data_IF_389747185670
#
_entry.id   IF_389747185670
#
_cell.length_a   1.000
_cell.length_b   1.000
_cell.length_c   1.000
_cell.angle_alpha   90.00
_cell.angle_beta   90.00
_cell.angle_gamma   90.00
#
_symmetry.space_group_name_H-M   'P 1'
#
loop_
_entity.id
_entity.type
_entity.pdbx_description
1 polymer ?
#
# COMPACT_ATOMS: atom_id res chain seq x y z
N UNK A 1 11.40 -25.34 14.46
CA UNK A 1 10.68 -26.56 14.75
C UNK A 1 9.97 -26.44 13.22
N UNK A 2 9.62 -27.49 12.39
CA UNK A 2 8.92 -27.10 11.33
C UNK A 2 7.26 -27.04 11.90
N UNK A 3 6.52 -26.16 11.72
CA UNK A 3 5.11 -26.39 11.80
C UNK A 3 4.47 -27.86 11.02
N UNK A 4 3.76 -28.25 11.66
CA UNK A 4 2.78 -29.45 11.64
C UNK A 4 1.60 -28.84 10.50
N UNK A 5 0.97 -29.43 9.63
CA UNK A 5 -0.02 -29.00 8.62
C UNK A 5 -1.04 -28.82 9.55
N UNK A 6 -1.74 -28.76 10.69
CA UNK A 6 -2.19 -28.32 11.87
C UNK A 6 -2.20 -27.21 12.10
N UNK A 7 -1.16 -27.05 12.70
CA UNK A 7 -0.62 -25.22 12.88
C UNK A 7 -0.71 -25.00 12.33
N UNK A 8 0.10 -25.03 10.70
CA UNK A 8 -0.40 -23.89 9.76
C UNK A 8 -1.94 -23.68 8.97
N UNK A 9 -2.66 -24.83 9.46
CA UNK A 9 -4.59 -24.55 9.57
C UNK A 9 -4.89 -23.67 10.45
N UNK A 10 -4.65 -23.65 11.74
CA UNK A 10 -4.81 -23.30 13.21
C UNK A 10 -4.34 -21.34 12.60
N UNK A 11 -3.18 -21.32 12.34
CA UNK A 11 -2.39 -19.84 11.53
C UNK A 11 -3.19 -18.98 11.23
N UNK A 12 -3.72 -19.87 10.09
CA UNK A 12 -4.56 -19.12 8.83
C UNK A 12 -6.16 -19.12 9.36
N UNK A 13 -6.63 -19.58 10.25
CA UNK A 13 -8.05 -19.37 10.55
C UNK A 13 -8.09 -18.11 11.79
N UNK A 14 -6.83 -18.60 12.62
CA UNK A 14 -6.85 -16.82 13.74
C UNK A 14 -6.44 -15.79 12.25
N UNK A 15 -5.48 -15.77 11.43
CA UNK A 15 -5.43 -14.76 10.81
C UNK A 15 -6.63 -14.15 9.80
N UNK A 16 -7.21 -15.30 9.61
CA UNK A 16 -8.71 -14.51 8.69
C UNK A 16 -9.73 -14.09 9.50
N UNK A 17 -10.41 -14.80 10.74
CA UNK A 17 -11.00 -14.22 11.81
C UNK A 17 -10.38 -12.99 12.50
N UNK A 18 -8.71 -12.49 12.68
CA UNK A 18 -8.49 -11.10 12.93
C UNK A 18 -8.74 -10.04 11.86
N UNK A 19 -8.46 -10.85 10.54
CA UNK A 19 -8.49 -9.95 8.84
C UNK A 19 -10.45 -9.17 9.13
N UNK A 20 -11.26 -10.61 9.47
CA UNK A 20 -12.40 -9.78 9.26
C UNK A 20 -12.78 -8.92 11.04
N UNK A 21 -12.44 -9.47 11.65
CA UNK A 21 -12.63 -8.45 13.26
C UNK A 21 -11.90 -6.83 12.50
N UNK A 22 -10.60 -6.59 12.83
CA UNK A 22 -10.14 -5.70 12.13
C UNK A 22 -10.60 -4.74 11.13
N UNK A 23 -11.68 -5.87 10.02
CA UNK A 23 -12.60 -4.77 8.96
C UNK A 23 -13.63 -4.36 9.45
N UNK A 24 -14.27 -4.84 10.08
CA UNK A 24 -15.98 -4.93 10.44
C UNK A 24 -15.69 -3.42 12.33
N UNK A 25 -14.88 -3.47 12.67
CA UNK A 25 -14.49 -2.97 14.11
C UNK A 25 -13.51 -1.94 14.50
N UNK A 26 -12.71 -2.23 13.33
CA UNK A 26 -10.92 -1.26 13.45
C UNK A 26 -10.59 -2.00 14.97
N UNK A 27 -8.97 -1.33 14.38
CA UNK A 27 -8.23 -1.96 15.98
C UNK A 27 -8.37 -2.09 17.24
N UNK A 28 -8.67 -0.92 17.43
CA UNK A 28 -8.91 -0.46 19.00
C UNK A 28 -10.33 -1.41 19.63
N UNK A 29 -10.94 -1.76 18.92
CA UNK A 29 -12.43 -2.66 19.12
C UNK A 29 -12.08 -3.91 19.00
N UNK A 30 -11.40 -4.58 18.46
CA UNK A 30 -10.94 -5.89 18.14
C UNK A 30 -10.12 -6.05 19.38
N UNK A 31 -10.28 -7.26 19.65
CA UNK A 31 -10.19 -7.65 20.75
C UNK A 31 -9.61 -9.67 21.01
N UNK A 32 -8.07 -10.15 21.67
CA UNK A 32 -7.81 -11.32 21.13
C UNK A 32 -8.83 -12.57 21.23
N UNK A 33 -9.73 -12.09 22.20
CA UNK A 33 -11.11 -13.31 23.00
C UNK A 33 -11.61 -13.80 21.50
N UNK A 34 -12.08 -12.20 21.45
CA UNK A 34 -13.22 -12.15 19.84
C UNK A 34 -12.31 -12.74 18.49
N UNK A 35 -11.01 -12.47 18.46
CA UNK A 35 -10.77 -13.32 17.36
C UNK A 35 -10.78 -14.82 17.69
N UNK A 36 -10.17 -15.32 18.97
CA UNK A 36 -10.31 -16.97 19.17
C UNK A 36 -11.31 -17.18 19.04
N UNK A 37 -12.64 -16.75 19.21
CA UNK A 37 -13.90 -17.56 19.42
C UNK A 37 -14.29 -17.42 17.93
N UNK A 38 -13.91 -16.50 16.81
CA UNK A 38 -14.53 -16.98 15.84
C UNK A 38 -13.37 -17.56 14.98
N UNK A 39 -12.25 -17.78 15.47
CA UNK A 39 -11.35 -18.73 15.11
C UNK A 39 -11.50 -20.05 15.51
N UNK A 40 -12.37 -20.52 16.55
CA UNK A 40 -13.03 -21.54 17.15
C UNK A 40 -11.57 -22.18 17.82
N UNK A 41 -11.04 -21.09 18.53
CA UNK A 41 -9.93 -21.45 19.05
C UNK A 41 -9.37 -21.16 20.97
N UNK A 42 -8.97 -21.02 21.64
CA UNK A 42 -8.39 -20.11 22.69
C UNK A 42 -7.77 -19.35 22.38
N UNK A 43 -7.67 -18.16 23.18
CA UNK A 43 -7.01 -16.79 23.75
C UNK A 43 -5.74 -17.04 23.51
N UNK A 44 -5.26 -18.15 24.36
CA UNK A 44 -3.30 -18.33 24.32
C UNK A 44 -3.22 -18.66 23.25
N UNK A 45 -3.80 -19.60 22.27
CA UNK A 45 -3.53 -20.05 21.12
C UNK A 45 -3.15 -18.88 20.09
N UNK A 46 -3.93 -17.91 20.06
CA UNK A 46 -3.38 -16.73 19.23
C UNK A 46 -2.66 -15.95 20.01
N UNK A 47 -2.27 -15.86 21.74
CA UNK A 47 -0.97 -15.07 21.86
C UNK A 47 -0.02 -16.03 21.78
N UNK A 48 0.34 -17.66 21.67
CA UNK A 48 1.29 -18.22 21.37
C UNK A 48 1.62 -18.38 19.91
N UNK A 49 1.24 -18.12 18.75
CA UNK A 49 1.59 -17.69 17.48
C UNK A 49 1.73 -16.47 17.39
N UNK A 50 1.20 -15.21 17.97
CA UNK A 50 1.67 -14.16 17.38
C UNK A 50 2.25 -13.11 18.40
N UNK A 51 1.80 -13.74 19.84
CA UNK A 51 2.47 -12.76 20.72
C UNK A 51 1.88 -12.06 21.10
N UNK A 52 1.19 -10.54 20.42
CA UNK A 52 0.45 -9.40 20.82
C UNK A 52 -0.87 -9.18 19.41
N UNK A 53 -1.25 -8.30 20.45
CA UNK A 53 -2.42 -7.83 19.02
C UNK A 53 -1.60 -7.03 18.27
N UNK A 54 -0.79 -6.04 18.63
CA UNK A 54 -0.18 -5.82 17.32
C UNK A 54 0.90 -6.48 16.74
N UNK A 55 1.10 -7.38 17.28
CA UNK A 55 1.90 -8.58 15.75
C UNK A 55 1.13 -9.23 15.26
N UNK A 56 -0.74 -9.22 15.84
CA UNK A 56 -1.45 -10.12 15.02
C UNK A 56 -2.00 -8.94 13.85
N UNK A 57 -2.18 -7.87 14.46
CA UNK A 57 -2.88 -6.87 13.50
C UNK A 57 -1.56 -6.89 12.41
N UNK A 58 -0.32 -6.84 12.92
CA UNK A 58 1.09 -6.25 11.65
C UNK A 58 0.96 -7.82 10.98
N UNK A 59 0.76 -9.19 11.08
CA UNK A 59 0.38 -9.89 10.48
C UNK A 59 -1.05 -9.84 9.05
N UNK A 60 -2.05 -9.60 10.30
CA UNK A 60 -3.30 -9.36 9.48
C UNK A 60 -3.08 -8.08 8.00
N UNK A 61 -2.12 -7.35 8.36
CA UNK A 61 -2.25 -6.26 7.58
C UNK A 61 -0.40 -6.34 6.40
N UNK A 62 -0.07 -7.07 6.62
CA UNK A 62 0.95 -7.48 5.65
C UNK A 62 0.17 -7.12 4.02
N UNK A 63 1.08 -6.72 3.48
CA UNK A 63 0.64 -6.15 2.31
C UNK A 63 1.68 -6.59 1.11
N UNK A 64 1.91 -7.28 0.65
CA UNK A 64 2.50 -7.52 -0.56
C UNK A 64 1.75 -6.78 -2.27
N UNK A 65 2.12 -5.44 -2.57
CA UNK A 65 1.49 -5.02 -3.82
C UNK A 65 1.55 -6.03 -5.23
N UNK A 66 2.40 -7.35 -5.22
CA UNK A 66 2.88 -7.79 -6.17
C UNK A 66 2.99 -6.75 -7.38
N UNK A 67 3.67 -5.99 -7.55
CA UNK A 67 3.68 -4.64 -8.27
C UNK A 67 4.47 -5.72 -10.13
N UNK A 68 3.71 -5.20 -10.79
CA UNK A 68 4.85 -6.30 -11.95
C UNK A 68 5.93 -5.36 -12.59
N UNK A 69 6.67 -7.03 -12.88
CA UNK A 69 7.95 -5.99 -13.69
C UNK A 69 7.51 -5.67 -14.84
N UNK A 70 8.79 -4.28 -14.70
CA UNK A 70 8.15 -3.44 -15.94
C UNK A 70 9.74 -3.37 -16.68
N UNK A 71 10.32 -4.33 -16.49
CA UNK A 71 11.73 -3.91 -17.25
C UNK A 71 12.00 -3.85 -18.97
N UNK A 72 11.15 -5.12 -19.46
CA UNK A 72 10.54 -5.24 -20.68
C UNK A 72 9.56 -4.74 -21.17
N UNK A 73 8.81 -3.83 -20.62
CA UNK A 73 7.44 -2.96 -20.84
C UNK A 73 8.08 -1.59 -21.61
N UNK A 74 7.01 -1.81 -22.61
CA UNK A 74 7.29 -0.42 -23.77
C UNK A 74 6.77 0.57 -22.92
N UNK A 75 7.04 1.88 -23.01
CA UNK A 75 6.94 2.79 -22.40
C UNK A 75 5.82 3.43 -22.36
N UNK A 76 4.89 3.29 -23.33
CA UNK A 76 3.69 3.61 -23.95
C UNK A 76 2.44 2.68 -23.40
N UNK A 77 3.00 1.39 -22.99
CA UNK A 77 2.09 0.11 -22.09
C UNK A 77 2.32 0.57 -20.65
N UNK A 78 3.06 1.27 -19.62
CA UNK A 78 3.51 0.70 -18.45
C UNK A 78 2.46 1.36 -17.72
N UNK A 79 2.16 2.80 -17.81
CA UNK A 79 0.80 3.29 -17.49
C UNK A 79 -0.71 2.45 -17.36
N UNK A 80 -0.99 1.77 -18.49
CA UNK A 80 -1.68 1.05 -18.63
C UNK A 80 -1.54 -0.04 -17.89
N UNK A 81 -0.65 -1.04 -17.53
CA UNK A 81 -0.59 -1.91 -17.27
C UNK A 81 -0.25 -1.66 -15.34
N UNK A 82 -0.27 -0.64 -15.01
CA UNK A 82 -0.23 -0.43 -13.40
C UNK A 82 -1.75 -0.14 -13.20
N UNK A 83 -2.59 0.66 -14.02
CA UNK A 83 -3.65 0.76 -13.70
C UNK A 83 -4.46 -0.29 -13.83
N UNK A 84 -4.24 -1.09 -14.89
CA UNK A 84 -5.02 -2.07 -14.47
C UNK A 84 -4.56 -2.95 -13.33
N UNK A 85 -3.17 -3.17 -12.71
CA UNK A 85 -2.50 -4.18 -12.12
C UNK A 85 -3.62 -3.40 -10.47
N UNK A 86 -3.37 -2.39 -10.59
CA UNK A 86 -4.36 -1.45 -9.14
C UNK A 86 -6.19 -2.23 -8.96
N UNK A 87 -6.61 -1.54 -10.22
CA UNK A 87 -7.84 -1.86 -10.56
C UNK A 87 -8.17 -3.54 -9.80
N UNK A 88 -7.40 -4.16 -10.55
CA UNK A 88 -7.68 -6.08 -10.05
C UNK A 88 -6.98 -6.44 -8.64
N UNK A 89 -6.31 -5.86 -8.37
CA UNK A 89 -5.75 -5.92 -6.83
C UNK A 89 -6.86 -5.50 -5.96
N UNK A 90 -7.58 -4.23 -6.16
CA UNK A 90 -8.66 -4.02 -5.45
C UNK A 90 -9.90 -4.40 -5.33
N UNK A 91 -10.04 -4.90 -6.80
CA UNK A 91 -11.45 -6.37 -6.89
C UNK A 91 -11.04 -7.20 -6.03
N UNK A 92 -9.90 -7.81 -5.72
CA UNK A 92 -9.98 -8.65 -5.22
C UNK A 92 -10.04 -8.92 -3.55
N UNK A 93 -9.39 -7.24 -3.29
CA UNK A 93 -9.30 -7.06 -1.38
C UNK A 93 -10.59 -6.13 -0.90
N UNK A 94 -11.84 -6.91 -1.28
CA UNK A 94 -12.85 -6.25 -0.38
C UNK A 94 -13.17 -6.18 0.98
N UNK A 95 -12.06 -6.73 1.84
CA UNK A 95 -11.99 -7.32 3.06
C UNK A 95 -10.53 -7.56 2.98
N UNK A 96 -9.44 -7.22 2.77
CA UNK A 96 -8.39 -7.68 2.60
C UNK A 96 -7.60 -6.78 3.33
N UNK A 97 -6.25 -7.06 3.15
CA UNK A 97 -5.06 -6.45 3.66
C UNK A 97 -5.12 -4.64 3.52
N UNK A 98 -5.31 -4.62 2.69
CA UNK A 98 -5.16 -3.13 1.92
C UNK A 98 -6.77 -2.72 2.64
N UNK A 99 -7.73 -3.07 2.45
CA UNK A 99 -8.42 -2.02 3.01
C UNK A 99 -8.85 -1.99 4.20
N UNK A 100 -8.14 -3.05 5.22
CA UNK A 100 -7.84 -2.83 6.50
C UNK A 100 -7.05 -2.05 6.65
N UNK A 101 -5.80 -1.52 5.97
CA UNK A 101 -4.71 -0.61 5.94
C UNK A 101 -5.01 0.14 6.06
N UNK A 102 -5.90 0.99 4.96
CA UNK A 102 -6.43 2.19 4.11
C UNK A 102 -7.19 2.58 5.71
N UNK A 103 -7.95 2.02 6.10
CA UNK A 103 -9.35 2.12 7.35
C UNK A 103 -8.38 2.69 7.95
N UNK A 104 -7.62 1.86 8.52
CA UNK A 104 -6.46 2.22 10.13
C UNK A 104 -5.82 3.00 10.09
N UNK A 105 -4.99 3.17 8.87
CA UNK A 105 -4.35 4.35 8.80
C UNK A 105 -4.54 6.11 9.40
N UNK A 106 -5.54 6.51 9.05
CA UNK A 106 -6.15 7.44 9.42
C UNK A 106 -6.40 7.55 10.80
N UNK A 107 -5.98 6.56 11.45
CA UNK A 107 -6.77 6.52 13.09
C UNK A 107 -5.20 6.22 14.12
N UNK A 108 -4.37 5.22 13.69
CA UNK A 108 -3.48 4.18 14.12
C UNK A 108 -2.87 4.61 13.19
N UNK A 109 -1.07 5.40 14.10
CA UNK A 109 0.42 5.50 13.68
C UNK A 109 0.83 4.29 12.94
N UNK A 110 0.70 3.12 14.00
CA UNK A 110 1.43 2.36 13.04
C UNK A 110 0.99 1.54 12.40
N UNK A 111 -0.57 1.55 12.19
CA UNK A 111 -0.92 1.46 10.43
C UNK A 111 -0.46 2.46 10.18
N UNK A 112 -0.15 3.68 9.92
CA UNK A 112 0.24 4.85 8.93
C UNK A 112 1.43 4.57 8.43
N UNK A 113 2.62 4.05 9.62
CA UNK A 113 3.55 3.88 9.43
C UNK A 113 4.08 2.55 8.36
N UNK A 114 3.07 1.53 8.83
CA UNK A 114 2.68 0.41 7.65
C UNK A 114 2.68 0.67 6.02
N UNK A 115 1.79 2.07 5.90
CA UNK A 115 1.57 1.92 4.42
C UNK A 115 2.60 3.03 4.23
N UNK A 116 3.06 3.95 4.94
CA UNK A 116 3.82 4.55 4.56
C UNK A 116 5.42 3.33 4.35
N UNK A 117 5.66 2.63 4.70
CA UNK A 117 6.61 1.38 4.40
C UNK A 117 6.17 0.55 3.00
N UNK A 118 5.03 0.16 2.72
CA UNK A 118 4.43 -0.21 1.39
C UNK A 118 4.71 0.69 0.41
N UNK A 119 4.53 1.89 0.25
CA UNK A 119 4.72 3.17 -0.84
C UNK A 119 5.87 2.86 -0.75
N UNK A 120 7.17 3.36 0.15
CA UNK A 120 9.10 3.46 0.29
C UNK A 120 9.33 2.32 -0.56
N UNK A 121 9.03 1.27 0.01
CA UNK A 121 9.41 0.27 0.09
C UNK A 121 9.14 -0.80 -1.62
N UNK A 122 7.83 -0.36 -1.90
CA UNK A 122 7.72 -1.13 -3.27
C UNK A 122 7.10 0.07 -4.45
N UNK A 123 6.65 1.04 -4.29
CA UNK A 123 5.84 2.08 -5.22
C UNK A 123 6.88 2.56 -5.31
N UNK A 124 8.02 3.33 -4.73
CA UNK A 124 8.87 3.91 -4.76
C UNK A 124 10.41 2.87 -5.65
N UNK A 125 10.41 2.61 -5.34
CA UNK A 125 11.54 1.41 -5.85
C UNK A 125 11.02 1.14 -7.15
N UNK A 126 9.91 0.51 -6.88
CA UNK A 126 9.48 0.75 -8.55
C UNK A 126 9.70 1.67 -9.39
N UNK A 127 9.24 2.75 -8.85
CA UNK A 127 9.66 4.00 -9.85
C UNK A 127 11.01 4.40 -10.12
N UNK A 128 11.49 4.36 -9.17
CA UNK A 128 13.25 4.70 -9.09
C UNK A 128 14.08 3.56 -10.48
N UNK A 129 13.43 2.12 -10.73
CA UNK A 129 13.85 1.61 -11.34
C UNK A 129 13.60 1.40 -12.89
N UNK A 130 12.21 2.42 -13.01
CA UNK A 130 11.55 2.77 -14.28
C UNK A 130 11.92 3.84 -14.61
N UNK A 131 12.16 5.26 -14.01
CA UNK A 131 12.82 7.01 -14.32
C UNK A 131 13.77 6.77 -13.59
N UNK A 132 14.41 6.40 -13.15
CA UNK A 132 16.23 6.30 -12.41
C UNK A 132 16.03 7.26 -10.87
N UNK A 133 17.14 7.70 -9.99
CA UNK A 133 16.97 8.10 -8.70
C UNK A 133 17.17 9.57 -8.91
N UNK A 134 16.37 10.23 -8.08
CA UNK A 134 16.46 11.65 -7.79
C UNK A 134 14.76 12.20 -7.35
N UNK A 135 15.26 13.34 -7.32
CA UNK A 135 13.95 14.13 -6.17
C UNK A 135 12.70 14.06 -6.98
N UNK A 136 12.89 14.32 -8.12
CA UNK A 136 12.22 14.35 -9.01
C UNK A 136 10.94 12.64 -9.13
N UNK A 137 12.35 11.93 -9.54
CA UNK A 137 11.66 11.08 -9.19
C UNK A 137 10.68 10.29 -8.13
N UNK A 138 10.94 10.69 -6.74
CA UNK A 138 10.60 10.73 -5.87
C UNK A 138 9.51 10.83 -5.57
N UNK A 139 9.19 12.04 -5.90
CA UNK A 139 8.28 13.06 -6.34
C UNK A 139 7.39 12.57 -6.79
N UNK A 140 7.64 12.06 -8.10
CA UNK A 140 6.40 11.17 -8.98
C UNK A 140 6.15 9.60 -8.23
N UNK A 141 6.88 9.71 -7.66
CA UNK A 141 6.39 8.31 -6.60
C UNK A 141 5.35 8.25 -5.65
N UNK A 142 5.40 9.30 -5.06
CA UNK A 142 4.25 10.33 -4.18
C UNK A 142 3.07 10.26 -4.86
N UNK A 143 3.56 11.34 -5.53
CA UNK A 143 2.19 11.83 -6.50
C UNK A 143 1.19 10.56 -7.00
N UNK A 144 1.86 9.67 -7.60
CA UNK A 144 1.50 8.14 -8.03
C UNK A 144 0.82 7.61 -6.83
N UNK A 145 1.30 7.15 -5.51
CA UNK A 145 0.57 6.53 -4.53
C UNK A 145 -0.49 7.33 -4.16
N UNK A 146 -0.73 9.34 -4.38
CA UNK A 146 -1.65 9.92 -3.67
C UNK A 146 -2.60 9.66 -4.95
N UNK A 147 -2.20 9.96 -5.97
CA UNK A 147 -3.61 9.47 -6.96
C UNK A 147 -3.97 8.19 -6.27
N UNK A 148 -3.74 6.62 -6.42
CA UNK A 148 -3.70 5.69 -6.72
C UNK A 148 -4.37 5.57 -5.22
N UNK A 149 -4.72 6.05 -4.15
CA UNK A 149 -5.15 5.99 -2.72
C UNK A 149 -6.24 6.68 -2.52
N UNK A 150 -5.75 8.01 -3.12
CA UNK A 150 -7.68 8.74 -3.29
C UNK A 150 -8.31 7.89 -4.08
N UNK A 151 -7.86 7.12 -5.27
CA UNK A 151 -9.17 6.44 -5.81
C UNK A 151 -9.66 5.58 -4.93
N UNK A 152 -8.50 4.25 -4.46
CA UNK A 152 -8.83 3.65 -4.15
C UNK A 152 -9.62 3.83 -2.04
N UNK A 153 -9.66 5.23 -1.45
CA UNK A 153 -10.47 5.51 -0.90
C UNK A 153 -11.97 6.21 -1.10
N UNK A 154 -11.84 7.23 -2.09
CA UNK A 154 -13.15 7.23 -3.01
C UNK A 154 -14.27 6.29 -3.45
N UNK A 155 -13.31 4.92 -3.47
CA UNK A 155 -13.93 3.50 -4.48
C UNK A 155 -14.68 3.00 -3.38
N UNK A 156 -13.53 2.63 -2.63
CA UNK A 156 -13.79 1.32 -1.75
C UNK A 156 -14.17 1.72 -0.56
N UNK A 157 -13.73 2.67 0.07
CA UNK A 157 -13.84 2.66 1.15
C UNK A 157 -15.27 3.80 1.46
N UNK A 158 -15.28 5.10 0.60
CA UNK A 158 -15.94 5.93 1.11
C UNK A 158 -17.42 6.16 -0.13
N UNK A 159 -16.86 5.26 -0.90
CA UNK A 159 -18.19 4.69 -2.27
C UNK A 159 -18.74 5.82 -2.41
N UNK A 160 -17.43 6.92 -2.87
CA UNK A 160 -18.18 8.26 -3.52
C UNK A 160 -18.82 7.95 -4.90
N UNK A 161 -20.76 8.55 -5.14
CA UNK A 161 -20.83 7.69 -6.54
C UNK A 161 -20.59 8.03 -7.53
N UNK A 162 -19.93 8.88 -8.01
CA UNK A 162 -18.88 9.32 -9.29
C UNK A 162 -17.95 8.23 -9.65
N UNK A 163 -16.92 7.90 -8.67
CA UNK A 163 -15.61 7.20 -8.51
C UNK A 163 -16.78 5.76 -8.52
N UNK A 164 -17.33 5.51 -7.58
CA UNK A 164 -17.91 3.93 -7.07
C UNK A 164 -18.73 3.20 -8.14
N UNK A 165 -19.69 4.01 -8.82
CA UNK A 165 -20.41 3.88 -10.26
C UNK A 165 -19.18 3.60 -11.47
N UNK A 166 -18.26 3.67 -11.08
CA UNK A 166 -17.68 3.98 -13.23
C UNK A 166 -17.40 2.14 -12.79
N UNK A 167 -17.48 1.85 -14.31
CA UNK A 167 -16.74 0.38 -14.53
C UNK A 167 -15.65 0.12 -14.50
N UNK A 168 -15.18 -0.95 -14.03
CA UNK A 168 -13.43 -0.99 -14.05
C UNK A 168 -12.48 -1.18 -15.03
N UNK A 169 -13.46 -0.67 -16.45
CA UNK A 169 -12.62 -0.75 -17.69
C UNK A 169 -12.72 0.66 -17.76
N UNK A 170 -13.79 1.82 -17.48
CA UNK A 170 -13.51 3.44 -17.45
C UNK A 170 -12.60 3.54 -16.05
N UNK A 171 -13.04 2.99 -15.05
CA UNK A 171 -11.62 3.10 -14.04
C UNK A 171 -10.16 3.34 -14.71
N UNK A 172 -9.54 2.20 -15.33
CA UNK A 172 -8.72 1.71 -16.15
C UNK A 172 -8.04 2.84 -16.69
N UNK A 173 -9.43 2.86 -17.69
CA UNK A 173 -9.00 4.31 -18.87
C UNK A 173 -8.60 5.44 -18.41
N UNK A 174 -9.51 5.52 -17.30
CA UNK A 174 -9.07 7.37 -16.77
C UNK A 174 -7.79 7.34 -15.71
N UNK A 175 -7.90 5.46 -14.71
CA UNK A 175 -5.99 6.20 -14.15
C UNK A 175 -5.15 5.82 -15.13
N UNK A 176 -5.19 5.23 -16.38
CA UNK A 176 -3.93 5.20 -17.34
C UNK A 176 -3.54 6.56 -17.91
N UNK A 177 -4.58 7.22 -17.98
CA UNK A 177 -4.00 8.94 -18.51
C UNK A 177 -3.04 9.57 -17.52
N UNK A 178 -4.19 9.48 -16.10
CA UNK A 178 -3.61 10.34 -15.59
C UNK A 178 -2.61 9.98 -14.88
N UNK A 179 -1.42 8.22 -14.26
CA UNK A 179 -0.63 7.88 -14.09
C UNK A 179 0.26 7.91 -15.52
N UNK A 180 0.26 8.11 -16.71
CA UNK A 180 0.85 8.35 -17.75
C UNK A 180 1.20 9.64 -17.33
N UNK A 181 0.10 10.33 -16.89
CA UNK A 181 0.95 12.00 -16.84
C UNK A 181 1.88 12.49 -15.73
N UNK A 182 1.64 11.71 -14.93
CA UNK A 182 2.52 11.83 -13.00
C UNK A 182 3.86 11.26 -13.56
N UNK A 183 4.06 9.91 -14.37
CA UNK A 183 5.14 9.58 -14.67
C UNK A 183 5.77 9.81 -15.55
N UNK A 184 5.22 10.80 -16.63
CA UNK A 184 5.97 11.07 -17.95
C UNK A 184 5.78 13.06 -18.75
N UNK A 185 4.57 13.41 -17.83
CA UNK A 185 4.28 14.76 -18.18
C UNK A 185 5.11 15.30 -17.48
N UNK A 186 4.80 17.03 -17.67
CA UNK A 186 6.05 18.01 -17.27
C UNK A 186 5.28 18.43 -15.73
N UNK A 187 6.49 18.33 -14.78
CA UNK A 187 6.16 19.07 -13.25
C UNK A 187 6.53 20.15 -12.95
N UNK A 188 5.59 21.19 -12.41
CA UNK A 188 5.34 22.18 -12.32
C UNK A 188 6.25 22.93 -11.51
N UNK A 189 7.33 22.32 -11.09
CA UNK A 189 8.06 22.32 -9.62
C UNK A 189 9.61 22.46 -10.30
N UNK A 190 10.02 24.03 -9.68
CA UNK A 190 11.26 24.40 -9.68
C UNK A 190 12.10 23.67 -9.01
N UNK A 191 13.16 22.83 -9.72
CA UNK A 191 14.33 22.40 -9.03
C UNK A 191 14.91 23.47 -8.81
N UNK A 192 15.36 22.63 -7.12
CA UNK A 192 15.93 23.27 -6.38
C UNK A 192 17.29 23.27 -7.31
N UNK A 193 17.63 24.41 -7.17
CA UNK A 193 19.28 25.34 -7.49
C UNK A 193 20.30 24.08 -6.90
N UNK A 194 20.93 23.59 -7.17
CA UNK A 194 21.78 23.07 -6.83
C UNK A 194 22.87 23.99 -6.10
N UNK A 195 23.15 24.70 -4.66
CA UNK A 195 24.01 25.18 -4.53
C UNK A 195 24.98 24.98 -4.47
N UNK A 196 25.64 25.78 -6.08
CA UNK A 196 27.43 25.47 -6.10
C UNK A 196 27.94 25.70 -4.82
N UNK A 197 29.10 25.15 -4.25
CA UNK A 197 29.85 25.29 -3.29
C UNK A 197 30.86 26.34 -4.06
N UNK A 198 30.20 27.60 -3.04
CA UNK A 198 31.57 28.99 -2.81
C UNK A 198 32.62 28.12 -2.48
N UNK A 199 33.65 27.73 -3.37
CA UNK A 199 34.92 28.05 -3.45
C UNK A 199 35.73 29.17 -2.38
N UNK A 200 35.50 29.42 -1.65
CA UNK A 200 36.46 30.43 -1.06
C UNK A 200 37.83 30.50 -1.03
N UNK A 201 38.54 31.22 -2.08
CA UNK A 201 39.89 31.60 -2.53
C UNK A 201 40.37 32.47 -1.13
N UNK A 202 41.21 31.72 -0.58
CA UNK A 202 41.91 31.85 0.15
C UNK A 202 43.27 32.75 0.01
N UNK A 203 43.05 34.34 -0.92
CA UNK A 203 44.22 34.75 -1.10
C UNK A 203 45.21 35.23 0.11
N UNK A 204 46.48 34.74 0.35
CA UNK A 204 47.84 34.60 0.98
C UNK A 204 47.74 36.20 0.22
N UNK A 205 48.66 37.04 0.93
CA UNK A 205 49.18 38.09 0.80
C UNK A 205 50.00 37.69 2.55
#
# INVERSE_FOLDING_TARGET
>A
VPFTNRSLAAREAILSAARARFTEQGYDRTTIRQVATDANTDPSMVMRYYGSKDKLFAAAVAVDLRLPDLTDVPDDEVAGLLANHFVTMWRDDDDGPLTILLRSAVTHEDAAERLRAVFANQVTVMVRQLLGHGAETDLRAGLLSTHLLGVALSRHILRLPPVARLSDKDLVAITTQIVDHILTGPLPVKRAAKTGGRERRTRRS
#
